data_IF_647776693073
#
_entry.id   IF_647776693073
#
_cell.length_a   1.000
_cell.length_b   1.000
_cell.length_c   1.000
_cell.angle_alpha   90.00
_cell.angle_beta   90.00
_cell.angle_gamma   90.00
#
_symmetry.space_group_name_H-M   'P 1'
#
loop_
_entity.id
_entity.type
_entity.pdbx_description
1 polymer ?
#
# COMPACT_ATOMS: atom_id res chain seq x y z
N UNK A 1 26.15 -23.98 0.71
CA UNK A 1 25.48 -23.21 1.83
C UNK A 1 25.38 -22.17 0.86
N UNK A 2 23.83 -21.57 0.84
CA UNK A 2 23.72 -20.18 0.30
C UNK A 2 24.11 -19.15 0.71
N UNK A 3 24.63 -18.26 0.11
CA UNK A 3 25.39 -16.86 0.81
C UNK A 3 24.14 -15.97 0.29
N UNK A 4 23.21 -15.81 1.09
CA UNK A 4 22.30 -14.71 1.09
C UNK A 4 23.45 -13.20 1.00
N UNK A 5 23.08 -12.85 -0.28
CA UNK A 5 23.66 -10.72 -0.29
C UNK A 5 22.69 -10.28 0.23
N UNK A 6 23.65 -9.69 1.62
CA UNK A 6 22.70 -8.99 2.23
C UNK A 6 22.45 -7.56 1.54
N UNK A 7 21.29 -6.67 2.13
CA UNK A 7 20.91 -5.71 1.87
C UNK A 7 21.50 -4.51 1.53
N UNK A 8 22.20 -4.26 0.94
CA UNK A 8 23.06 -2.93 0.78
C UNK A 8 22.28 -1.78 1.01
N UNK A 9 21.30 -1.55 0.76
CA UNK A 9 20.18 -0.20 0.73
C UNK A 9 18.82 -1.04 0.99
N UNK A 10 17.80 -0.13 1.60
CA UNK A 10 16.55 -0.27 1.69
C UNK A 10 16.05 0.91 1.00
N UNK A 11 15.25 1.37 0.21
CA UNK A 11 14.21 2.44 -0.36
C UNK A 11 13.08 2.29 -0.38
N UNK A 12 12.48 3.23 0.44
CA UNK A 12 10.89 3.72 1.24
C UNK A 12 10.56 4.39 -0.72
N UNK A 13 9.09 4.37 -1.48
CA UNK A 13 8.47 4.93 -2.51
C UNK A 13 7.57 5.28 -1.78
N UNK A 14 6.86 6.52 -1.51
CA UNK A 14 5.81 6.92 -1.75
C UNK A 14 5.09 7.52 -2.84
N UNK A 15 3.95 6.25 -3.39
CA UNK A 15 3.46 6.76 -4.58
C UNK A 15 1.87 6.77 -4.81
N UNK A 16 1.27 7.24 -5.65
CA UNK A 16 -0.02 7.01 -5.92
C UNK A 16 -0.66 5.72 -7.11
N UNK A 17 -2.08 5.74 -7.01
CA UNK A 17 -2.80 4.98 -7.80
C UNK A 17 -3.96 5.42 -8.50
N UNK A 18 -3.84 6.02 -9.74
CA UNK A 18 -4.76 6.93 -10.13
C UNK A 18 -5.38 6.38 -11.93
N UNK A 19 -6.35 7.32 -12.13
CA UNK A 19 -6.76 6.70 -13.82
C UNK A 19 -7.31 5.17 -13.28
N UNK A 20 -6.57 4.51 -14.64
CA UNK A 20 -6.38 2.87 -15.36
C UNK A 20 -6.07 2.47 -13.78
N UNK A 21 -4.91 2.76 -13.35
CA UNK A 21 -4.01 1.88 -12.47
C UNK A 21 -5.14 1.89 -11.50
N UNK A 22 -6.42 2.08 -10.75
CA UNK A 22 -7.35 1.95 -10.09
C UNK A 22 -7.74 0.31 -10.18
N UNK A 23 -7.50 -0.29 -11.31
CA UNK A 23 -8.27 -1.91 -11.83
C UNK A 23 -6.83 -2.29 -11.45
N UNK A 24 -5.51 -2.27 -10.78
CA UNK A 24 -4.58 -2.90 -10.23
C UNK A 24 -4.45 -3.41 -8.98
N UNK A 25 -4.37 -4.76 -9.21
CA UNK A 25 -5.30 -5.56 -7.69
C UNK A 25 -3.38 -5.93 -6.85
N UNK A 26 -3.45 -6.03 -5.84
CA UNK A 26 -2.42 -5.95 -4.81
C UNK A 26 -1.18 -7.03 -5.21
N UNK A 27 -1.51 -8.04 -5.61
CA UNK A 27 -0.80 -8.73 -6.30
C UNK A 27 0.30 -8.90 -7.67
N UNK A 28 -0.78 -7.60 -8.38
CA UNK A 28 -0.17 -6.91 -9.92
C UNK A 28 0.32 -5.44 -9.65
N UNK A 29 0.15 -4.57 -8.39
CA UNK A 29 0.71 -3.70 -8.15
C UNK A 29 2.17 -4.35 -7.46
N UNK A 30 2.75 -5.19 -6.82
CA UNK A 30 3.94 -5.74 -6.54
C UNK A 30 4.64 -6.02 -8.18
N UNK A 31 4.07 -6.59 -9.16
CA UNK A 31 4.38 -7.30 -10.06
C UNK A 31 5.07 -5.92 -11.03
N UNK A 32 4.29 -4.72 -10.88
CA UNK A 32 4.05 -3.06 -11.59
C UNK A 32 5.47 -2.96 -11.32
N UNK A 33 5.08 -2.79 -9.66
CA UNK A 33 6.94 -2.06 -9.69
C UNK A 33 7.91 -3.15 -9.96
N UNK A 34 7.81 -4.37 -9.60
CA UNK A 34 8.94 -5.47 -10.35
C UNK A 34 9.29 -4.64 -11.94
N UNK A 35 8.32 -4.40 -12.68
CA UNK A 35 8.36 -3.93 -13.72
C UNK A 35 9.31 -2.76 -13.93
N UNK A 36 8.53 -1.99 -13.47
CA UNK A 36 9.16 -0.94 -13.26
C UNK A 36 11.01 -0.56 -12.42
N UNK A 37 10.92 -0.87 -11.79
CA UNK A 37 12.48 -1.04 -11.05
C UNK A 37 13.48 -1.54 -12.08
N UNK A 38 12.76 -3.20 -12.33
CA UNK A 38 14.07 -3.60 -13.02
C UNK A 38 14.12 -2.78 -14.79
N UNK A 39 13.09 -2.28 -15.10
CA UNK A 39 13.18 -1.05 -16.36
C UNK A 39 14.44 -0.12 -16.29
N UNK A 40 14.04 0.31 -15.15
CA UNK A 40 14.86 1.65 -14.50
C UNK A 40 16.26 0.91 -14.32
N UNK A 41 16.83 -0.40 -14.33
CA UNK A 41 17.61 -0.96 -13.95
C UNK A 41 18.62 -0.78 -12.60
N UNK A 42 16.98 -0.94 -11.56
CA UNK A 42 17.89 -1.18 -10.03
C UNK A 42 18.21 -2.13 -10.05
N UNK A 43 19.49 -2.39 -8.74
CA UNK A 43 20.25 -3.67 -8.61
C UNK A 43 19.46 -4.31 -7.44
N UNK A 44 18.19 -4.84 -7.79
CA UNK A 44 16.91 -5.48 -7.01
C UNK A 44 17.68 -6.78 -5.92
N UNK A 45 17.62 -6.75 -5.12
CA UNK A 45 17.96 -8.20 -4.34
C UNK A 45 16.62 -8.61 -4.67
N UNK A 46 16.53 -10.82 -4.14
CA UNK A 46 15.57 -11.44 -4.84
C UNK A 46 15.77 -12.08 -3.47
N UNK A 47 14.41 -13.13 -3.27
CA UNK A 47 14.21 -14.22 -2.66
C UNK A 47 15.32 -15.29 -2.84
N UNK A 48 15.69 -15.95 -2.16
CA UNK A 48 16.10 -17.64 -2.61
C UNK A 48 14.68 -18.34 -2.98
N UNK A 49 15.07 -19.66 -3.15
CA UNK A 49 14.42 -20.42 -3.74
C UNK A 49 13.88 -20.86 -4.87
N UNK A 50 13.19 -21.55 -4.99
CA UNK A 50 12.66 -21.85 -6.79
C UNK A 50 12.20 -20.89 -7.39
N UNK A 51 11.39 -19.96 -6.79
CA UNK A 51 10.74 -19.17 -7.36
C UNK A 51 11.25 -17.59 -6.51
N UNK A 52 12.30 -17.27 -7.25
CA UNK A 52 12.99 -15.80 -6.65
C UNK A 52 11.91 -14.95 -7.55
N UNK A 53 11.97 -14.07 -6.30
CA UNK A 53 10.91 -12.66 -6.68
C UNK A 53 11.81 -11.25 -5.94
N UNK A 54 11.70 -10.32 -6.17
CA UNK A 54 12.48 -9.11 -5.74
C UNK A 54 12.01 -8.51 -4.22
N UNK A 55 13.01 -8.67 -3.43
CA UNK A 55 12.16 -8.00 -2.46
C UNK A 55 11.46 -7.21 -2.33
N UNK A 56 10.42 -6.68 -2.57
CA UNK A 56 9.38 -5.61 -2.14
C UNK A 56 8.19 -5.83 -1.09
N UNK A 57 8.22 -4.81 -0.40
CA UNK A 57 6.73 -4.81 0.74
C UNK A 57 6.19 -4.15 0.26
N UNK A 58 5.11 -3.90 0.93
CA UNK A 58 3.50 -3.19 0.75
C UNK A 58 3.53 -3.07 1.95
N UNK A 59 3.34 -1.61 2.60
CA UNK A 59 2.83 -1.39 3.26
C UNK A 59 1.12 -1.83 3.65
N UNK A 60 0.03 -1.51 2.92
CA UNK A 60 -1.47 -1.67 3.04
C UNK A 60 -1.46 -2.49 1.47
N UNK A 61 -2.56 -2.98 1.86
CA UNK A 61 -3.29 -3.51 0.64
C UNK A 61 -4.36 -2.89 0.23
N UNK A 62 -4.76 -2.27 -0.78
CA UNK A 62 -5.99 -1.40 -1.33
C UNK A 62 -6.74 -1.92 -2.16
N UNK A 63 -7.95 -2.31 -1.93
CA UNK A 63 -8.88 -2.70 -2.89
C UNK A 63 -9.04 -2.50 -4.33
N UNK A 64 -9.54 -3.06 -4.89
CA UNK A 64 -9.43 -3.11 -6.66
C UNK A 64 -10.54 -1.57 -6.44
N UNK A 65 -10.63 -0.60 -7.91
CA UNK A 65 -10.93 -0.09 -8.01
C UNK A 65 -11.29 1.17 -7.13
N UNK A 66 -10.68 1.09 -6.23
CA UNK A 66 -10.20 3.02 -5.88
C UNK A 66 -9.04 3.13 -5.86
N UNK A 67 -8.42 4.59 -6.17
CA UNK A 67 -7.12 5.65 -6.17
C UNK A 67 -6.94 5.62 -4.94
N UNK A 68 -5.39 6.02 -4.85
CA UNK A 68 -4.94 6.63 -3.76
C UNK A 68 -3.39 7.32 -3.96
N UNK A 69 -3.17 8.43 -3.04
CA UNK A 69 -2.71 9.39 -2.99
C UNK A 69 -1.52 9.31 -1.80
N UNK A 70 -1.53 7.90 -1.25
CA UNK A 70 -0.46 7.80 0.18
C UNK A 70 -0.38 6.26 0.13
N UNK A 71 0.09 5.42 -0.72
CA UNK A 71 0.65 4.08 -0.95
C UNK A 71 2.17 4.22 -0.81
N UNK A 72 3.21 3.20 -0.26
CA UNK A 72 4.74 2.67 0.42
C UNK A 72 5.05 1.93 -0.31
N UNK A 73 5.80 1.48 -0.57
CA UNK A 73 6.46 0.54 -1.14
C UNK A 73 7.83 0.24 -0.42
N UNK A 74 8.80 -0.91 -0.06
CA UNK A 74 9.71 -0.73 0.41
C UNK A 74 10.23 -1.70 -0.73
N UNK A 75 11.59 -1.63 -1.12
CA UNK A 75 12.71 -2.46 -1.93
C UNK A 75 14.22 -2.31 -1.15
N UNK A 76 14.39 -3.82 -1.48
CA UNK A 76 15.83 -3.90 -0.92
C UNK A 76 16.28 -4.05 -2.25
N UNK A 77 17.79 -3.22 -2.05
CA UNK A 77 18.66 -3.78 -2.95
C UNK A 77 19.76 -4.02 -2.76
N UNK A 78 21.01 -4.89 -3.93
CA UNK A 78 21.80 -5.64 -3.79
C UNK A 78 23.27 -4.80 -3.87
N UNK A 79 23.32 -3.56 -4.02
CA UNK A 79 23.76 -2.53 -4.45
C UNK A 79 23.28 -0.87 -3.87
N UNK A 80 24.05 -0.06 -3.32
CA UNK A 80 24.02 0.96 -3.19
C UNK A 80 23.81 1.96 -4.38
N UNK A 81 22.44 3.01 -4.60
CA UNK A 81 22.26 3.69 -5.61
C UNK A 81 22.10 5.22 -5.21
N UNK A 82 22.59 6.13 -5.89
CA UNK A 82 22.45 7.48 -5.92
C UNK A 82 20.82 7.73 -6.38
N UNK A 83 19.87 8.55 -5.52
CA UNK A 83 18.91 9.30 -5.59
C UNK A 83 18.49 10.28 -6.82
N UNK A 84 19.45 11.07 -6.99
CA UNK A 84 19.64 11.67 -7.79
C UNK A 84 19.01 11.80 -9.27
N UNK A 85 17.88 12.26 -10.34
CA UNK A 85 16.93 11.76 -11.29
C UNK A 85 16.28 10.54 -11.04
N UNK A 86 16.68 9.70 -10.02
CA UNK A 86 15.78 8.26 -10.02
C UNK A 86 14.63 8.40 -10.02
N UNK A 87 13.88 9.27 -9.67
CA UNK A 87 12.08 9.22 -9.62
C UNK A 87 11.64 9.55 -11.04
N UNK A 88 12.20 10.59 -11.75
CA UNK A 88 12.18 10.62 -13.54
C UNK A 88 12.76 9.28 -14.22
N UNK A 89 13.43 8.71 -13.95
CA UNK A 89 13.97 7.56 -14.47
C UNK A 89 13.27 6.21 -14.16
N UNK A 90 12.48 6.54 -13.05
CA UNK A 90 10.81 5.47 -12.78
C UNK A 90 9.90 5.53 -13.15
N UNK A 91 9.70 7.47 -13.11
CA UNK A 91 8.47 7.87 -14.06
C UNK A 91 8.65 7.29 -15.46
N UNK A 92 9.91 7.60 -16.07
CA UNK A 92 9.52 6.90 -17.29
C UNK A 92 9.74 5.78 -17.71
N UNK A 93 9.54 4.66 -17.43
CA UNK A 93 9.11 3.53 -17.02
C UNK A 93 7.62 3.12 -16.66
N UNK A 94 7.17 4.01 -15.36
CA UNK A 94 5.96 3.61 -15.27
C UNK A 94 4.48 3.17 -16.02
N UNK A 95 3.60 2.83 -15.63
CA UNK A 95 2.00 2.74 -16.29
C UNK A 95 1.44 4.13 -16.07
N UNK A 96 0.89 4.48 -17.11
CA UNK A 96 -0.03 5.78 -16.92
C UNK A 96 -1.52 5.47 -15.55
N UNK A 97 -0.85 6.50 -14.74
CA UNK A 97 -1.98 6.61 -13.56
C UNK A 97 -0.76 5.88 -12.10
N UNK A 98 0.67 5.53 -12.54
CA UNK A 98 1.45 5.45 -11.20
C UNK A 98 2.26 6.78 -10.97
N UNK A 99 1.80 7.17 -10.09
CA UNK A 99 2.66 8.71 -9.74
C UNK A 99 3.73 8.05 -8.09
N UNK A 100 4.63 9.03 -8.48
CA UNK A 100 5.99 8.77 -7.28
C UNK A 100 5.87 9.98 -6.85
N UNK A 101 5.75 10.07 -5.30
CA UNK A 101 5.66 11.23 -4.30
C UNK A 101 6.79 11.49 -4.25
N UNK A 102 7.70 10.48 -2.98
CA UNK A 102 8.31 10.39 -2.61
C UNK A 102 9.63 8.91 -2.37
N UNK A 103 11.03 9.46 -2.87
CA UNK A 103 11.82 8.13 -2.72
C UNK A 103 12.65 8.76 -1.79
N UNK A 104 13.06 7.83 -0.46
CA UNK A 104 14.15 7.81 0.45
C UNK A 104 14.88 7.02 0.63
N UNK A 105 16.10 7.00 1.19
CA UNK A 105 16.71 5.86 2.05
C UNK A 105 16.52 5.35 3.43
N UNK A 106 16.08 4.39 3.37
CA UNK A 106 15.62 4.22 4.48
C UNK A 106 16.36 2.98 5.82
N UNK A 107 16.47 3.19 7.05
CA UNK A 107 17.61 1.95 7.02
C UNK A 107 17.06 0.65 7.54
N UNK A 108 18.39 -0.49 7.27
CA UNK A 108 17.96 -1.65 6.55
C UNK A 108 17.40 -2.38 7.53
N UNK A 109 17.61 -2.29 9.08
CA UNK A 109 16.96 -2.77 10.12
C UNK A 109 16.04 -2.51 11.00
N UNK A 110 15.58 -1.43 9.97
CA UNK A 110 14.26 -0.35 10.44
C UNK A 110 12.76 -1.02 10.53
N UNK A 111 11.91 -0.80 11.18
CA UNK A 111 10.74 -1.80 11.46
C UNK A 111 9.74 -2.22 10.03
N UNK A 112 9.59 -3.30 10.29
CA UNK A 112 8.30 -3.95 9.19
C UNK A 112 7.47 -3.15 8.70
N UNK A 113 7.58 -2.63 6.97
CA UNK A 113 6.69 -1.09 6.55
C UNK A 113 4.97 -1.55 6.80
N UNK A 114 4.46 -2.51 7.23
CA UNK A 114 3.48 -3.00 7.38
C UNK A 114 3.09 -2.31 9.05
N UNK A 115 3.77 -2.19 9.81
CA UNK A 115 3.93 -1.97 11.36
C UNK A 115 4.10 0.26 11.47
N UNK A 116 4.46 0.59 10.05
CA UNK A 116 4.12 2.08 10.25
C UNK A 116 2.73 2.97 9.47
N UNK A 117 1.90 1.58 9.20
CA UNK A 117 0.37 2.14 8.65
C UNK A 117 -0.52 2.26 10.37
N UNK A 118 -0.77 3.57 10.39
CA UNK A 118 -1.98 4.10 11.53
C UNK A 118 -2.91 3.76 11.49
N UNK A 119 -3.60 4.77 9.99
CA UNK A 119 -5.04 4.52 9.76
C UNK A 119 -4.58 5.11 8.04
N UNK A 120 -6.13 4.98 7.80
CA UNK A 120 -6.41 5.14 6.50
C UNK A 120 -7.42 6.31 6.39
N UNK A 121 -7.48 7.53 5.25
CA UNK A 121 -8.41 8.55 5.01
C UNK A 121 -9.06 8.40 3.50
N UNK A 122 -10.18 8.48 3.87
CA UNK A 122 -11.15 8.04 2.61
C UNK A 122 -11.64 10.17 2.19
N UNK A 123 -11.42 9.74 0.70
CA UNK A 123 -12.30 11.10 0.14
C UNK A 123 -13.07 10.07 -0.73
N UNK A 124 -14.30 10.67 -0.65
CA UNK A 124 -15.37 9.91 -1.29
C UNK A 124 -15.97 11.16 -2.12
N UNK A 125 -16.46 11.07 -3.27
CA UNK A 125 -16.97 11.80 -4.02
C UNK A 125 -18.75 11.49 -4.75
N UNK A 126 -19.87 11.91 -4.47
CA UNK A 126 -20.71 11.49 -5.15
C UNK A 126 -20.96 12.27 -6.56
N UNK A 127 -20.89 11.14 -7.54
CA UNK A 127 -21.54 11.51 -8.82
C UNK A 127 -22.91 12.48 -8.90
N UNK A 128 -23.75 12.19 -7.78
CA UNK A 128 -25.14 12.70 -8.19
C UNK A 128 -25.29 13.51 -6.86
N UNK A 129 -25.74 14.78 -6.93
CA UNK A 129 -26.17 15.79 -5.78
C UNK A 129 -26.53 14.66 -5.33
N UNK A 130 -26.57 15.09 -3.37
CA UNK A 130 -26.46 14.58 -1.99
C UNK A 130 -27.27 16.11 -1.18
N UNK A 131 -28.10 15.56 -0.49
CA UNK A 131 -28.40 16.35 0.67
C UNK A 131 -27.47 16.33 1.53
N UNK A 132 -26.57 17.31 1.68
CA UNK A 132 -25.20 17.28 2.44
C UNK A 132 -25.71 17.86 4.35
N UNK A 133 -26.18 18.43 4.24
CA UNK A 133 -27.28 18.60 5.83
C UNK A 133 -27.74 16.78 6.28
N UNK A 134 -28.03 16.31 5.80
CA UNK A 134 -28.70 15.34 5.94
C UNK A 134 -27.68 14.01 6.07
N UNK A 135 -26.55 14.00 5.03
CA UNK A 135 -25.55 13.54 5.58
C UNK A 135 -24.58 13.78 6.68
N UNK A 136 -24.56 15.01 6.74
CA UNK A 136 -23.63 15.50 7.44
C UNK A 136 -24.11 15.53 9.45
N UNK A 137 -25.43 15.15 9.66
CA UNK A 137 -26.46 14.96 10.65
C UNK A 137 -25.73 13.09 10.64
N UNK A 138 -26.00 12.59 9.65
CA UNK A 138 -26.16 11.21 10.27
C UNK A 138 -23.92 10.54 10.44
N UNK A 139 -24.20 11.12 9.81
CA UNK A 139 -22.01 11.12 10.29
C UNK A 139 -22.08 11.71 11.68
N UNK A 140 -22.47 12.62 12.60
CA UNK A 140 -22.30 13.34 13.28
C UNK A 140 -23.16 12.23 14.47
N UNK A 141 -24.29 11.63 14.03
CA UNK A 141 -25.21 10.74 14.67
C UNK A 141 -24.43 9.31 14.85
N UNK A 142 -23.64 8.89 14.10
CA UNK A 142 -22.78 8.04 13.78
C UNK A 142 -21.65 7.91 14.73
N UNK A 143 -20.92 9.03 15.19
CA UNK A 143 -20.15 9.34 15.75
C UNK A 143 -20.33 9.57 17.29
N UNK A 144 -21.79 10.16 17.32
CA UNK A 144 -21.91 10.25 19.48
C UNK A 144 -22.33 8.85 19.61
N UNK A 145 -22.47 8.16 18.88
CA UNK A 145 -22.82 6.59 19.37
C UNK A 145 -21.29 5.97 20.32
N UNK A 146 -21.49 5.38 21.47
CA UNK A 146 -20.37 4.87 22.01
C UNK A 146 -19.95 3.90 21.54
N UNK A 147 -20.56 2.15 20.80
CA UNK A 147 -20.27 1.42 19.91
C UNK A 147 -20.86 1.51 18.60
N UNK A 148 -20.30 0.93 17.82
CA UNK A 148 -20.88 0.74 16.37
C UNK A 148 -20.50 -0.70 16.26
N UNK A 149 -21.20 -1.51 16.45
CA UNK A 149 -20.77 -2.89 16.69
C UNK A 149 -21.29 -3.79 14.84
N UNK A 150 -20.23 -4.12 14.69
CA UNK A 150 -20.55 -5.10 13.58
C UNK A 150 -20.38 -6.62 13.26
N UNK A 151 -20.95 -7.49 13.23
CA UNK A 151 -20.63 -8.41 12.36
C UNK A 151 -19.80 -9.21 11.76
N UNK A 152 -18.85 -9.62 11.83
CA UNK A 152 -17.75 -10.40 11.11
C UNK A 152 -17.43 -12.20 10.40
N UNK A 153 -17.96 -12.56 9.94
CA UNK A 153 -17.66 -13.73 9.64
C UNK A 153 -16.15 -14.38 9.43
N UNK A 154 -15.40 -15.12 10.36
CA UNK A 154 -14.56 -15.33 9.72
C UNK A 154 -14.43 -17.05 9.77
N UNK A 155 -14.03 -17.46 8.49
CA UNK A 155 -13.62 -19.09 7.86
C UNK A 155 -12.78 -19.00 8.27
N UNK A 156 -12.43 -20.34 9.25
CA UNK A 156 -11.60 -21.43 9.30
C UNK A 156 -11.88 -22.48 8.71
N UNK A 157 -11.08 -23.13 8.54
CA UNK A 157 -11.61 -24.75 7.37
C UNK A 157 -13.04 -24.65 7.09
N UNK A 158 -13.80 -25.83 7.85
CA UNK A 158 -15.32 -25.77 7.42
C UNK A 158 -15.99 -25.36 8.24
N UNK A 159 -15.39 -24.60 9.19
CA UNK A 159 -16.42 -23.56 10.33
C UNK A 159 -16.53 -22.62 10.47
N UNK A 160 -17.63 -22.20 10.36
CA UNK A 160 -18.04 -20.36 10.06
C UNK A 160 -17.76 -19.92 11.98
N UNK A 161 -16.98 -18.96 12.11
CA UNK A 161 -17.36 -17.98 13.53
C UNK A 161 -17.45 -16.56 12.80
N UNK A 162 -18.82 -16.72 13.77
CA UNK A 162 -19.38 -15.42 13.78
C UNK A 162 -18.68 -14.68 14.95
N UNK A 163 -17.92 -13.15 14.31
CA UNK A 163 -17.42 -12.52 15.47
C UNK A 163 -18.27 -11.10 15.36
N UNK A 164 -18.20 -10.01 16.66
CA UNK A 164 -18.90 -9.02 17.04
C UNK A 164 -17.46 -8.11 17.02
N UNK A 165 -17.49 -6.92 16.39
CA UNK A 165 -16.19 -6.17 16.40
C UNK A 165 -16.74 -4.85 16.49
N UNK A 166 -16.43 -4.00 17.56
CA UNK A 166 -16.84 -2.71 17.66
C UNK A 166 -15.48 -1.28 16.81
N UNK A 167 -16.60 -1.18 16.25
CA UNK A 167 -15.56 0.43 15.27
C UNK A 167 -15.13 1.07 15.86
N UNK A 168 -15.92 1.91 16.41
CA UNK A 168 -16.07 3.17 17.51
C UNK A 168 -14.65 3.72 17.77
N UNK A 169 -13.85 2.82 18.50
CA UNK A 169 -12.27 3.03 19.21
C UNK A 169 -11.66 3.11 17.42
N UNK A 170 -11.78 2.77 15.94
CA UNK A 170 -10.92 2.73 15.13
C UNK A 170 -11.62 3.53 14.06
N UNK A 171 -12.18 4.54 14.58
CA UNK A 171 -12.89 5.95 13.57
C UNK A 171 -12.27 7.01 14.18
N UNK A 172 -10.99 7.41 14.11
CA UNK A 172 -10.72 9.01 14.10
C UNK A 172 -11.21 10.13 13.26
N UNK A 173 -11.05 11.36 14.69
CA UNK A 173 -11.27 12.85 13.97
C UNK A 173 -10.24 13.41 13.88
#
# INVERSE_FOLDING_TARGET
MSHISPIKQRLRIHFGKNGPMKYTGNLDIAKTWERVLRRANLPLLYTEGFNTRPRIQLASALPLGITSECEIIDVALKEPIELDGLKERLLATSPVGLEIYRIESVPIDGPALQTLVRSAEYRIEFKEPIDTQALENKIRDMLAQDAIIIERVKKRKRREKRIKVDLRPLIHE
#
